data_IF_000065882226
#
_entry.id   IF_000065882226
#
_cell.length_a   1.000
_cell.length_b   1.000
_cell.length_c   1.000
_cell.angle_alpha   90.00
_cell.angle_beta   90.00
_cell.angle_gamma   90.00
#
_symmetry.space_group_name_H-M   'P 1'
#
loop_
_entity.id
_entity.type
_entity.pdbx_description
1 polymer ?
#
# COMPACT_ATOMS: atom_id res chain seq x y z
N UNK A 1 13.81 33.08 -1.27
CA UNK A 1 13.21 32.02 -1.49
C UNK A 1 12.78 31.79 -3.03
N UNK A 2 13.15 31.95 -4.30
CA UNK A 2 12.38 31.67 -5.41
C UNK A 2 11.30 30.69 -5.10
N UNK A 3 10.41 30.88 -5.73
CA UNK A 3 9.01 29.49 -5.65
C UNK A 3 9.28 28.57 -6.04
N UNK A 4 10.35 28.43 -7.81
CA UNK A 4 10.35 27.04 -8.08
C UNK A 4 10.94 26.22 -6.87
N UNK A 5 12.10 26.63 -6.45
CA UNK A 5 12.80 26.13 -5.42
C UNK A 5 12.57 25.59 -4.46
N UNK A 6 11.34 26.12 -3.71
CA UNK A 6 10.04 25.71 -2.65
C UNK A 6 9.10 24.63 -2.87
N UNK A 7 8.92 24.64 -4.69
CA UNK A 7 8.68 23.92 -5.20
C UNK A 7 9.25 22.60 -5.53
N UNK A 8 10.10 22.39 -5.57
CA UNK A 8 11.07 21.17 -5.77
C UNK A 8 11.24 20.43 -4.06
N UNK A 9 11.71 21.04 -3.63
CA UNK A 9 11.95 20.91 -2.02
C UNK A 9 10.78 20.20 -1.33
N UNK A 10 8.91 20.62 -2.15
CA UNK A 10 8.03 19.94 -1.65
C UNK A 10 7.87 18.65 -2.24
N UNK A 11 8.34 18.52 -3.76
CA UNK A 11 7.98 17.05 -4.37
C UNK A 11 9.35 16.16 -3.94
N UNK A 12 10.19 16.54 -3.85
CA UNK A 12 11.24 15.78 -3.31
C UNK A 12 11.04 15.30 -1.95
N UNK A 13 9.96 15.84 -0.74
CA UNK A 13 9.73 15.38 0.22
C UNK A 13 8.75 14.27 -0.11
N UNK A 14 7.33 14.50 -0.89
CA UNK A 14 6.42 13.61 -0.79
C UNK A 14 7.19 12.36 -1.44
N UNK A 15 8.20 12.41 -2.78
CA UNK A 15 9.13 11.85 -2.69
C UNK A 15 9.71 10.19 -2.16
N UNK A 16 10.56 11.53 -1.10
CA UNK A 16 11.30 10.50 -0.22
C UNK A 16 10.75 9.41 0.38
N UNK A 17 9.55 10.30 1.05
CA UNK A 17 8.43 9.41 1.80
C UNK A 17 7.74 8.47 1.06
N UNK A 18 7.33 8.91 0.00
CA UNK A 18 6.65 7.37 -0.53
C UNK A 18 7.42 6.37 -1.18
N UNK A 19 8.73 6.95 -1.69
CA UNK A 19 9.75 5.77 -1.99
C UNK A 19 10.37 4.58 -0.85
N UNK A 20 10.34 5.36 0.40
CA UNK A 20 10.52 4.88 1.71
C UNK A 20 9.53 3.77 1.94
N UNK A 21 8.20 4.19 1.97
CA UNK A 21 6.80 3.73 2.38
C UNK A 21 6.10 2.83 1.04
N UNK A 22 5.86 2.82 0.23
CA UNK A 22 5.86 2.41 -0.36
C UNK A 22 6.60 0.87 -1.44
N UNK A 23 8.07 1.08 -1.30
CA UNK A 23 8.74 0.78 -1.85
C UNK A 23 9.23 1.81 -3.10
N UNK A 24 10.41 1.82 -3.10
CA UNK A 24 10.99 2.78 -4.81
C UNK A 24 10.45 1.89 -5.74
N UNK A 25 10.07 0.79 -5.85
CA UNK A 25 9.54 -0.11 -6.56
C UNK A 25 8.01 -0.14 -7.69
N UNK A 26 7.36 0.91 -6.74
CA UNK A 26 6.37 1.45 -7.35
C UNK A 26 6.06 2.64 -7.70
N UNK A 27 6.89 3.76 -7.22
CA UNK A 27 6.93 4.99 -6.97
C UNK A 27 7.60 6.02 -8.90
N UNK A 28 7.04 6.41 -9.23
CA UNK A 28 7.80 7.12 -10.85
C UNK A 28 7.61 8.83 -10.26
N UNK A 29 8.71 9.16 -10.01
CA UNK A 29 8.46 10.97 -9.71
C UNK A 29 8.45 11.70 -10.52
N UNK A 30 7.84 12.36 -10.30
CA UNK A 30 7.57 13.36 -12.01
C UNK A 30 7.84 12.49 -13.57
N UNK A 31 7.07 11.67 -13.55
CA UNK A 31 6.67 10.60 -14.62
C UNK A 31 7.30 11.71 -15.68
N UNK A 32 7.48 11.64 -16.98
CA UNK A 32 7.46 12.46 -18.63
C UNK A 32 6.66 11.79 -19.49
N UNK A 33 5.88 12.54 -20.38
CA UNK A 33 5.71 11.46 -21.48
C UNK A 33 6.75 11.26 -22.49
N UNK A 34 7.09 10.56 -22.16
CA UNK A 34 8.51 9.78 -22.86
C UNK A 34 8.77 10.08 -24.76
N UNK A 35 7.62 9.68 -25.16
CA UNK A 35 7.41 9.29 -26.49
C UNK A 35 6.63 10.39 -27.19
N UNK A 36 6.38 11.42 -26.46
CA UNK A 36 5.81 12.84 -26.92
C UNK A 36 6.13 14.22 -26.42
N UNK A 37 5.46 14.78 -25.76
CA UNK A 37 6.24 16.20 -25.18
C UNK A 37 7.23 16.72 -24.44
N UNK A 38 7.41 15.22 -23.94
CA UNK A 38 8.43 15.31 -22.88
C UNK A 38 8.12 15.97 -21.47
N UNK A 39 6.74 16.35 -21.12
CA UNK A 39 6.48 17.43 -20.42
C UNK A 39 5.88 16.44 -19.29
N UNK A 40 6.09 16.91 -18.39
CA UNK A 40 5.69 15.99 -16.56
C UNK A 40 4.26 15.76 -16.92
N UNK A 41 3.97 14.23 -16.20
CA UNK A 41 2.62 14.10 -16.67
C UNK A 41 2.16 14.44 -14.67
N UNK A 42 2.75 14.51 -13.91
CA UNK A 42 2.34 14.93 -12.44
C UNK A 42 3.04 14.76 -11.72
N UNK A 43 3.55 15.32 -10.21
CA UNK A 43 4.13 15.34 -9.25
C UNK A 43 4.98 13.76 -8.87
N UNK A 44 4.09 12.89 -8.56
CA UNK A 44 4.53 11.52 -8.80
C UNK A 44 3.30 10.48 -9.07
N UNK A 45 3.57 9.69 -9.61
CA UNK A 45 2.74 8.40 -9.95
C UNK A 45 3.32 7.35 -9.34
N UNK A 46 1.89 6.35 -8.45
CA UNK A 46 2.61 5.04 -8.13
C UNK A 46 1.53 4.28 -8.99
N UNK A 47 2.08 3.34 -9.36
CA UNK A 47 1.36 1.87 -10.51
C UNK A 47 1.41 0.76 -9.80
N UNK A 48 0.57 0.17 -9.38
CA UNK A 48 0.31 -0.92 -8.11
C UNK A 48 -1.04 -1.93 -8.76
N UNK A 49 -0.75 -3.16 -9.39
CA UNK A 49 -1.77 -4.04 -10.12
C UNK A 49 -2.76 -3.22 -10.82
N UNK A 50 -3.48 -3.16 -10.62
CA UNK A 50 -4.76 -2.43 -11.18
C UNK A 50 -5.47 -1.23 -10.76
N UNK A 51 -4.08 -0.61 -9.94
CA UNK A 51 -4.26 0.44 -9.39
C UNK A 51 -3.42 1.60 -9.64
N UNK A 52 -4.02 3.04 -9.75
CA UNK A 52 -3.34 3.85 -9.82
C UNK A 52 -3.17 5.20 -9.29
N UNK A 53 -2.26 5.60 -8.80
CA UNK A 53 -2.48 6.75 -7.46
C UNK A 53 -1.58 7.86 -8.42
N UNK A 54 -2.54 9.29 -8.81
CA UNK A 54 -2.15 10.33 -9.45
C UNK A 54 -1.14 11.27 -8.36
N UNK A 55 -0.66 12.03 -7.98
CA UNK A 55 -0.15 13.18 -6.65
C UNK A 55 -0.07 14.17 -7.37
N UNK A 56 -0.44 15.41 -6.91
CA UNK A 56 -0.01 16.97 -6.87
C UNK A 56 0.17 17.04 -5.55
N UNK A 57 1.48 17.77 -5.80
CA UNK A 57 2.09 18.57 -4.55
C UNK A 57 2.43 20.07 -4.27
N UNK A 58 1.19 20.63 -3.03
CA UNK A 58 1.47 22.12 -3.26
C UNK A 58 2.20 22.25 -2.23
N UNK A 59 3.67 23.60 -2.46
CA UNK A 59 4.28 24.05 -1.19
C UNK A 59 4.12 25.63 -1.53
N UNK A 60 2.76 26.11 -1.35
CA UNK A 60 2.29 27.15 -0.67
C UNK A 60 2.07 27.33 0.54
N UNK A 61 2.95 29.18 1.16
CA UNK A 61 2.66 29.25 2.61
C UNK A 61 1.29 30.35 2.37
N UNK A 62 0.48 29.59 3.72
CA UNK A 62 -1.00 30.10 4.20
C UNK A 62 -0.31 32.57 4.24
N UNK A 63 -1.19 32.96 4.26
CA UNK A 63 -0.85 34.00 3.86
C UNK A 63 -1.79 34.96 4.99
N UNK A 64 -2.05 34.40 5.43
CA UNK A 64 -3.94 34.90 6.04
C UNK A 64 -5.22 35.11 5.27
N UNK A 65 -5.25 34.71 4.24
CA UNK A 65 -6.30 34.21 2.95
C UNK A 65 -6.64 32.93 2.61
N UNK A 66 -7.65 32.33 3.16
CA UNK A 66 -7.95 30.99 2.68
C UNK A 66 -8.44 30.78 1.16
N UNK A 67 -9.38 31.56 0.60
CA UNK A 67 -9.24 31.74 -0.91
C UNK A 67 -8.52 31.61 -1.37
N UNK A 68 -7.68 32.52 -1.64
CA UNK A 68 -6.23 32.38 -2.07
C UNK A 68 -5.68 31.07 -1.92
N UNK A 69 -5.60 30.84 -0.84
CA UNK A 69 -4.62 29.80 -0.93
C UNK A 69 -5.40 28.49 -1.51
N UNK A 70 -6.35 28.29 -1.15
CA UNK A 70 -7.52 27.08 -1.90
C UNK A 70 -7.17 27.57 -3.18
N UNK A 71 -7.59 28.09 -4.07
CA UNK A 71 -7.31 29.19 -5.06
C UNK A 71 -5.77 28.29 -5.73
N UNK A 72 -4.78 28.34 -4.71
CA UNK A 72 -3.29 28.22 -5.52
C UNK A 72 -3.16 26.83 -5.46
N UNK A 73 -3.62 26.02 -4.01
CA UNK A 73 -3.02 24.56 -3.61
C UNK A 73 -4.29 23.81 -4.26
N UNK A 74 -5.52 23.78 -4.19
CA UNK A 74 -6.68 22.88 -4.40
C UNK A 74 -6.79 23.03 -5.98
N UNK A 75 -7.43 24.61 -6.63
CA UNK A 75 -8.05 24.32 -8.19
C UNK A 75 -6.79 24.04 -9.55
N UNK A 76 -5.18 24.97 -8.60
CA UNK A 76 -4.50 24.33 -9.37
C UNK A 76 -3.79 23.23 -9.19
N UNK A 77 -3.74 22.02 -8.13
CA UNK A 77 -3.70 20.64 -8.66
C UNK A 77 -4.78 19.68 -9.14
N UNK A 78 -6.04 20.13 -8.85
CA UNK A 78 -7.21 19.69 -9.96
C UNK A 78 -6.97 19.26 -11.15
N UNK A 79 -6.67 20.62 -11.41
CA UNK A 79 -6.57 20.65 -13.13
C UNK A 79 -4.85 20.12 -13.43
N UNK A 80 -3.74 20.23 -12.72
CA UNK A 80 -3.06 19.35 -13.03
C UNK A 80 -3.14 17.90 -13.14
N UNK A 81 -4.35 17.60 -11.75
CA UNK A 81 -4.40 15.78 -11.61
C UNK A 81 -5.65 15.36 -12.58
N UNK A 82 -6.74 16.66 -13.47
CA UNK A 82 -6.98 16.06 -14.59
C UNK A 82 -5.84 16.11 -15.93
N UNK A 83 -5.18 17.07 -16.22
CA UNK A 83 -4.54 16.75 -17.40
C UNK A 83 -3.51 16.03 -17.19
N UNK A 84 -3.20 14.97 -15.89
CA UNK A 84 -2.25 14.07 -15.64
C UNK A 84 -3.45 13.13 -16.38
N UNK A 85 -4.32 13.15 -15.75
CA UNK A 85 -4.90 11.31 -15.92
C UNK A 85 -5.76 11.76 -17.50
N UNK A 86 -6.08 12.55 -18.31
CA UNK A 86 -5.92 13.21 -19.13
C UNK A 86 -5.10 12.72 -20.42
N UNK A 87 -3.71 12.73 -19.94
CA UNK A 87 -2.67 11.97 -20.71
C UNK A 87 -2.63 10.59 -20.72
N UNK A 88 -2.33 9.94 -19.44
CA UNK A 88 -2.24 8.47 -19.32
C UNK A 88 -3.62 8.17 -19.86
N UNK A 89 -4.55 8.38 -19.60
CA UNK A 89 -6.00 7.56 -20.16
C UNK A 89 -5.95 8.15 -21.62
N UNK A 90 -5.29 8.96 -22.60
CA UNK A 90 -5.83 9.52 -23.73
C UNK A 90 -5.46 7.71 -24.78
N UNK A 91 -5.79 7.92 -25.57
CA UNK A 91 -5.94 6.53 -27.01
C UNK A 91 -4.18 6.25 -27.39
N UNK A 92 -3.42 7.15 -27.25
CA UNK A 92 -1.92 7.23 -27.50
C UNK A 92 -1.30 6.38 -26.57
N UNK A 93 -0.21 5.97 -27.26
CA UNK A 93 0.73 5.18 -26.03
C UNK A 93 1.65 6.27 -25.48
N UNK A 94 1.98 5.46 -24.26
CA UNK A 94 1.98 6.60 -23.18
C UNK A 94 3.24 6.10 -22.61
N UNK A 95 4.88 5.89 -23.08
CA UNK A 95 5.61 5.47 -22.44
C UNK A 95 6.35 6.45 -21.17
N UNK A 96 6.36 5.83 -19.84
CA UNK A 96 6.97 6.73 -18.92
C UNK A 96 8.58 6.05 -18.72
N UNK A 97 9.00 6.36 -17.49
CA UNK A 97 10.24 5.89 -16.92
C UNK A 97 10.30 5.98 -15.68
N UNK A 98 10.67 5.32 -15.30
CA UNK A 98 10.96 5.18 -13.47
C UNK A 98 12.34 5.44 -13.29
N UNK A 99 12.93 5.61 -12.31
CA UNK A 99 14.21 5.97 -12.05
C UNK A 99 15.33 5.09 -12.15
N UNK A 100 14.75 4.08 -12.08
CA UNK A 100 16.11 2.84 -11.88
C UNK A 100 15.40 1.49 -12.73
N UNK A 101 14.47 1.90 -13.75
CA UNK A 101 14.30 0.93 -14.84
C UNK A 101 14.45 1.55 -16.15
N UNK A 102 14.23 0.62 -16.83
CA UNK A 102 13.96 0.97 -18.55
C UNK A 102 12.36 1.90 -18.85
N UNK A 103 12.73 2.93 -20.19
CA UNK A 103 11.32 3.10 -20.37
C UNK A 103 10.35 1.75 -20.46
N UNK A 104 9.37 2.19 -20.02
CA UNK A 104 8.16 1.25 -20.23
C UNK A 104 6.53 1.52 -20.72
N UNK A 105 6.06 1.42 -21.26
CA UNK A 105 4.34 1.27 -21.90
C UNK A 105 3.65 1.55 -20.81
N UNK A 106 2.47 2.11 -20.33
CA UNK A 106 1.68 2.55 -19.52
C UNK A 106 0.54 1.92 -19.92
N UNK A 107 0.43 1.18 -19.31
CA UNK A 107 -0.83 -0.12 -19.56
C UNK A 107 -2.30 0.24 -18.98
N UNK A 108 -2.56 1.59 -19.56
CA UNK A 108 -3.89 1.93 -19.08
C UNK A 108 -5.46 0.72 -19.40
N UNK A 109 -5.37 -0.04 -20.02
CA UNK A 109 -6.04 -1.27 -20.14
C UNK A 109 -6.26 -1.88 -19.07
N UNK A 110 -5.55 -2.02 -18.17
CA UNK A 110 -4.96 -3.20 -16.63
C UNK A 110 -5.36 -1.80 -15.61
N UNK A 111 -6.18 -1.12 -15.62
CA UNK A 111 -6.04 -0.02 -14.73
C UNK A 111 -7.69 -0.29 -14.91
N UNK A 112 -8.44 -0.35 -13.09
CA UNK A 112 -9.68 -0.53 -13.41
C UNK A 112 -9.80 0.52 -11.97
N UNK A 113 -8.72 1.16 -11.15
CA UNK A 113 -9.01 2.30 -10.59
C UNK A 113 -7.59 3.18 -10.36
N UNK A 114 -8.85 4.61 -9.98
CA UNK A 114 -7.57 5.31 -10.18
C UNK A 114 -7.87 6.56 -8.81
N UNK A 115 -6.99 6.48 -8.25
CA UNK A 115 -7.11 7.50 -7.04
C UNK A 115 -6.46 9.01 -7.50
N UNK A 116 -6.87 10.13 -6.55
CA UNK A 116 -6.13 11.28 -7.04
C UNK A 116 -5.95 11.48 -5.40
N UNK A 117 -4.70 12.69 -5.16
CA UNK A 117 -4.44 13.14 -4.30
C UNK A 117 -3.21 14.13 -4.09
N UNK A 118 -3.98 15.20 -3.49
CA UNK A 118 -2.87 16.38 -3.10
C UNK A 118 -2.72 16.60 -1.84
N UNK A 119 -1.24 16.96 -2.19
CA UNK A 119 -0.10 16.96 -1.11
C UNK A 119 0.09 18.80 -0.79
N UNK A 120 -0.70 19.12 0.64
CA UNK A 120 -0.57 20.48 0.74
C UNK A 120 0.64 21.07 1.89
N UNK A 121 1.35 21.71 1.63
CA UNK A 121 2.93 21.59 2.51
C UNK A 121 2.74 22.80 3.01
N UNK A 122 1.68 23.81 2.84
CA UNK A 122 1.43 24.65 3.72
C UNK A 122 1.22 24.75 4.97
N UNK A 123 1.51 25.30 6.42
CA UNK A 123 1.26 25.42 7.55
C UNK A 123 0.04 26.35 7.72
N UNK A 124 -0.32 26.04 9.35
CA UNK A 124 -1.16 27.05 10.07
C UNK A 124 -2.54 27.47 9.46
N UNK A 125 -2.90 26.74 8.49
CA UNK A 125 -4.38 26.49 8.08
C UNK A 125 -5.45 26.52 9.70
N UNK A 126 -6.18 27.56 9.65
CA UNK A 126 -7.04 27.59 10.95
C UNK A 126 -8.44 26.40 10.17
N UNK A 127 -8.63 26.10 9.02
CA UNK A 127 -9.72 24.81 8.73
C UNK A 127 -9.10 24.77 7.40
N UNK A 128 -9.16 23.44 6.61
CA UNK A 128 -9.05 23.33 4.92
C UNK A 128 -10.14 21.98 5.12
N UNK A 129 -10.20 21.79 3.33
CA UNK A 129 -10.89 20.72 2.83
C UNK A 129 -10.61 19.26 2.91
N UNK A 130 -11.31 18.48 3.16
CA UNK A 130 -10.25 17.19 3.37
C UNK A 130 -10.57 16.27 2.08
N UNK A 131 -11.32 16.56 1.10
CA UNK A 131 -11.59 16.45 -0.01
C UNK A 131 -12.24 17.29 -0.88
N UNK A 132 -11.74 17.53 -2.42
CA UNK A 132 -12.38 17.85 -3.43
C UNK A 132 -12.99 16.99 -4.64
N UNK A 133 -13.88 17.66 -5.84
CA UNK A 133 -14.01 16.50 -6.76
C UNK A 133 -13.54 17.27 -7.83
N UNK A 134 -13.53 16.63 -9.09
CA UNK A 134 -13.28 17.39 -10.38
C UNK A 134 -14.17 17.61 -10.84
N UNK A 135 -14.68 18.06 -11.86
CA UNK A 135 -15.89 18.41 -12.15
C UNK A 135 -16.60 17.22 -13.56
N UNK A 136 -16.05 16.24 -12.93
CA UNK A 136 -16.79 14.65 -13.73
C UNK A 136 -17.06 14.29 -12.41
N UNK A 137 -16.55 15.08 -10.83
CA UNK A 137 -17.54 14.19 -9.78
C UNK A 137 -16.24 13.14 -9.34
N UNK A 138 -15.32 13.11 -9.82
CA UNK A 138 -14.03 12.16 -9.34
C UNK A 138 -13.27 13.05 -7.90
N UNK A 139 -13.77 12.44 -7.12
CA UNK A 139 -13.14 12.17 -5.72
C UNK A 139 -11.62 12.62 -5.61
N UNK A 140 -11.35 13.52 -5.02
CA UNK A 140 -9.57 13.82 -4.99
C UNK A 140 -9.69 13.80 -3.36
N UNK A 141 -8.57 13.03 -2.72
CA UNK A 141 -8.15 12.96 -1.55
C UNK A 141 -7.56 14.42 -1.01
N UNK A 142 -7.22 14.89 -0.34
CA UNK A 142 -6.47 16.02 0.13
C UNK A 142 -5.64 15.70 1.30
N UNK A 143 -4.27 15.98 1.89
CA UNK A 143 -3.64 15.09 3.07
C UNK A 143 -2.94 17.04 2.93
N UNK A 144 -2.32 17.20 4.49
CA UNK A 144 -1.61 18.11 5.07
C UNK A 144 -0.39 17.47 5.30
N UNK A 145 1.02 18.29 5.53
CA UNK A 145 1.93 18.02 5.66
C UNK A 145 2.13 16.42 6.48
N UNK A 146 1.72 17.17 8.03
CA UNK A 146 2.19 15.99 9.12
C UNK A 146 1.45 14.95 9.17
N UNK A 147 0.04 15.39 8.11
CA UNK A 147 -0.80 14.08 8.68
C UNK A 147 -0.55 12.59 7.61
N UNK A 148 -0.12 13.24 5.97
CA UNK A 148 0.65 12.76 4.85
C UNK A 148 1.74 12.16 5.82
N UNK A 149 2.62 12.57 6.39
CA UNK A 149 3.59 11.81 6.62
C UNK A 149 3.43 10.74 7.73
N UNK A 150 2.36 10.87 8.29
CA UNK A 150 2.11 10.19 9.95
C UNK A 150 1.36 8.76 9.41
N UNK A 151 0.33 9.46 7.97
CA UNK A 151 -0.16 7.87 7.06
C UNK A 151 0.76 7.00 6.65
N UNK A 152 2.07 7.86 5.68
CA UNK A 152 2.60 7.11 5.42
C UNK A 152 3.58 6.29 6.31
N UNK A 153 3.14 6.46 7.48
CA UNK A 153 4.24 5.83 8.21
C UNK A 153 3.72 4.83 9.11
N UNK A 154 2.46 4.71 9.63
CA UNK A 154 1.55 3.62 10.06
C UNK A 154 0.85 2.59 9.08
N UNK A 155 0.39 3.35 7.54
CA UNK A 155 0.09 2.32 6.26
C UNK A 155 0.87 2.45 5.36
N UNK A 156 2.34 1.70 6.13
CA UNK A 156 3.53 2.04 4.90
C UNK A 156 3.50 0.23 4.49
N UNK A 157 2.56 0.05 3.87
CA UNK A 157 2.58 -0.67 3.05
C UNK A 157 1.37 -0.37 1.71
N UNK A 158 1.81 -0.48 0.64
CA UNK A 158 0.47 -0.27 -0.31
C UNK A 158 -0.50 -0.83 -0.16
N UNK A 159 -1.06 -2.18 -0.14
CA UNK A 159 -2.30 -2.44 0.42
C UNK A 159 -2.84 -2.22 1.26
N UNK A 160 -2.41 -1.26 2.23
CA UNK A 160 -2.61 -0.48 3.01
C UNK A 160 -2.70 0.66 3.41
N UNK A 161 -2.22 1.43 2.88
CA UNK A 161 -2.58 3.08 2.00
C UNK A 161 -4.15 2.69 1.27
N UNK A 162 -3.69 2.16 0.29
CA UNK A 162 -5.14 1.35 -0.74
C UNK A 162 -6.29 1.30 0.08
N UNK A 163 -6.23 0.34 0.85
CA UNK A 163 -7.54 0.46 1.84
C UNK A 163 -8.02 1.81 2.58
N UNK A 164 -6.77 2.31 2.85
CA UNK A 164 -7.50 3.52 3.51
C UNK A 164 -7.78 4.40 2.32
N UNK A 165 -7.43 4.90 1.22
CA UNK A 165 -7.95 5.36 0.28
C UNK A 165 -9.07 5.18 -0.28
N UNK A 166 -9.23 3.89 -0.52
CA UNK A 166 -10.41 3.08 -0.91
C UNK A 166 -11.99 3.62 0.26
N UNK A 167 -11.72 3.06 1.18
CA UNK A 167 -12.91 3.53 2.46
C UNK A 167 -12.75 5.05 2.40
N UNK A 168 -12.18 5.95 2.40
CA UNK A 168 -11.79 7.13 2.60
C UNK A 168 -13.07 7.93 1.08
N UNK A 169 -12.62 7.31 -0.24
CA UNK A 169 -13.49 7.46 -1.09
C UNK A 169 -15.22 7.18 -0.67
N UNK A 170 -15.15 6.08 -0.69
CA UNK A 170 -16.59 5.67 0.29
C UNK A 170 -16.99 6.36 0.92
N UNK A 171 -16.98 6.33 1.59
CA UNK A 171 -17.60 7.42 3.15
C UNK A 171 -17.93 8.64 2.38
N UNK A 172 -16.43 9.57 2.28
CA UNK A 172 -16.68 10.76 1.59
C UNK A 172 -17.04 11.44 0.13
N UNK A 173 -17.35 10.49 -0.49
CA UNK A 173 -17.56 10.66 -2.29
C UNK A 173 -19.07 11.38 -2.06
N UNK A 174 -19.12 12.38 -2.57
CA UNK A 174 -20.63 13.31 -2.29
C UNK A 174 -20.65 14.23 -1.43
N UNK A 175 -19.78 13.87 -0.33
CA UNK A 175 -19.60 14.45 0.88
C UNK A 175 -18.98 15.83 0.95
N UNK A 176 -19.37 17.37 1.23
CA UNK A 176 -18.07 18.57 1.41
C UNK A 176 -17.42 17.80 2.76
N UNK A 177 -16.56 18.08 2.81
CA UNK A 177 -15.46 17.90 4.22
C UNK A 177 -14.57 18.66 4.19
N UNK A 178 -14.74 19.37 6.02
CA UNK A 178 -13.94 20.29 6.28
C UNK A 178 -12.83 19.90 7.74
N UNK A 179 -12.10 20.37 7.44
CA UNK A 179 -11.22 19.46 9.38
C UNK A 179 -11.04 21.56 9.82
N UNK A 180 -11.22 21.04 10.85
CA UNK A 180 -10.83 22.45 12.09
C UNK A 180 -9.79 21.69 13.24
N UNK A 181 -8.54 21.81 12.79
CA UNK A 181 -7.73 21.80 13.14
C UNK A 181 -6.85 22.42 14.74
N UNK A 182 -7.57 24.04 14.68
CA UNK A 182 -7.41 24.82 15.56
C UNK A 182 -8.58 24.97 17.13
N UNK A 183 -8.17 24.96 18.59
CA UNK A 183 -9.28 25.41 19.08
C UNK A 183 -9.91 26.90 18.85
N UNK A 184 -11.01 26.65 19.24
CA UNK A 184 -12.40 28.01 18.83
C UNK A 184 -11.89 29.38 19.30
N UNK A 185 -11.20 29.36 20.64
CA UNK A 185 -10.57 30.47 20.56
C UNK A 185 -9.19 31.16 19.84
N UNK A 186 -8.81 29.91 18.80
CA UNK A 186 -7.46 30.43 17.76
C UNK A 186 -8.22 30.41 16.67
N UNK A 187 -9.42 31.61 16.54
CA UNK A 187 -10.45 31.72 15.08
C UNK A 187 -9.85 32.80 15.04
N UNK A 188 -9.52 33.75 14.41
CA UNK A 188 -9.46 35.76 14.00
C UNK A 188 -10.75 35.46 13.15
N UNK A 189 -11.68 36.50 13.46
CA UNK A 189 -12.71 37.25 12.53
C UNK A 189 -12.84 36.87 11.60
N UNK A 190 -11.47 37.38 10.95
CA UNK A 190 -11.44 37.05 9.11
C UNK A 190 -11.66 35.20 8.83
N UNK A 191 -11.04 34.89 9.92
CA UNK A 191 -11.31 33.00 9.16
C UNK A 191 -12.18 32.34 9.48
N UNK A 192 -13.29 33.19 10.80
CA UNK A 192 -14.42 32.96 10.54
C UNK A 192 -15.50 33.50 10.18
N UNK A 193 -15.04 34.72 8.88
CA UNK A 193 -16.19 34.97 7.94
C UNK A 193 -15.55 34.41 6.63
N UNK A 194 -14.60 33.95 6.52
CA UNK A 194 -14.15 33.51 5.41
C UNK A 194 -14.54 32.09 5.30
N UNK A 195 -14.37 31.33 6.16
CA UNK A 195 -15.01 29.62 6.67
C UNK A 195 -16.67 29.79 6.68
N UNK A 196 -17.40 30.45 6.83
CA UNK A 196 -18.95 31.39 6.67
C UNK A 196 -18.94 31.72 5.39
N UNK A 197 -18.37 32.39 4.67
CA UNK A 197 -18.88 32.56 3.47
C UNK A 197 -18.18 30.88 1.91
N UNK A 198 -17.28 29.77 2.39
CA UNK A 198 -16.85 28.92 2.06
C UNK A 198 -18.44 27.90 2.70
N UNK A 199 -18.91 27.74 3.51
CA UNK A 199 -19.87 27.02 3.87
C UNK A 199 -21.00 27.87 3.44
N UNK A 200 -21.53 29.15 3.33
CA UNK A 200 -22.68 29.03 2.94
C UNK A 200 -22.62 29.09 1.07
N UNK A 201 -21.56 29.69 0.61
CA UNK A 201 -21.24 29.26 -1.33
C UNK A 201 -21.56 27.54 -1.20
N UNK A 202 -21.72 26.83 -0.16
CA UNK A 202 -21.35 25.26 -0.05
C UNK A 202 -23.25 24.68 0.01
N UNK A 203 -23.95 25.86 1.31
CA UNK A 203 -25.43 25.53 1.32
C UNK A 203 -26.50 25.84 0.16
N UNK A 204 -25.75 26.35 -0.79
CA UNK A 204 -26.57 26.27 -2.10
C UNK A 204 -26.24 24.63 -3.23
N UNK A 205 -27.45 23.94 -2.84
CA UNK A 205 -27.03 22.54 -3.51
C UNK A 205 -26.50 21.63 -2.94
N UNK A 206 -27.68 20.46 -2.88
CA UNK A 206 -27.69 18.91 -3.28
C UNK A 206 -26.67 18.22 -2.35
N UNK A 207 -25.44 18.28 -1.65
CA UNK A 207 -24.26 18.09 -1.02
C UNK A 207 -24.55 18.03 0.40
N UNK A 208 -23.74 16.71 1.19
CA UNK A 208 -24.01 16.19 2.39
C UNK A 208 -22.88 16.79 2.73
N UNK A 209 -22.94 17.77 3.62
CA UNK A 209 -21.67 18.29 4.43
C UNK A 209 -21.03 18.00 6.08
N UNK A 210 -19.62 17.53 6.04
CA UNK A 210 -19.47 16.89 7.29
C UNK A 210 -17.71 18.05 7.75
N UNK A 211 -18.08 18.20 9.21
CA UNK A 211 -17.45 19.25 9.94
C UNK A 211 -16.53 18.31 10.95
N UNK A 212 -15.14 18.13 10.73
CA UNK A 212 -14.51 17.48 11.79
C UNK A 212 -13.56 18.14 12.38
N UNK A 213 -14.13 18.49 13.78
CA UNK A 213 -13.11 19.08 15.04
C UNK A 213 -11.75 18.19 15.25
N UNK A 214 -10.54 18.66 14.67
CA UNK A 214 -9.46 17.75 15.01
C UNK A 214 -8.81 18.15 13.72
N UNK A 215 -7.58 16.94 13.74
CA UNK A 215 -6.56 17.13 12.48
C UNK A 215 -6.46 15.72 11.99
N UNK A 216 -6.92 15.40 10.77
CA UNK A 216 -6.79 14.00 10.15
C UNK A 216 -5.69 13.14 10.82
N UNK A 217 -4.88 13.16 11.43
CA UNK A 217 -4.08 12.08 11.60
C UNK A 217 -4.75 11.73 13.22
N UNK A 218 -6.18 12.62 13.78
CA UNK A 218 -6.97 11.96 14.53
C UNK A 218 -7.76 11.14 14.18
N UNK A 219 -8.34 11.28 12.90
CA UNK A 219 -9.20 10.50 12.00
C UNK A 219 -8.87 9.27 11.94
N UNK A 220 -7.51 8.97 11.54
CA UNK A 220 -6.46 8.29 11.46
C UNK A 220 -6.38 6.86 12.60
N UNK A 221 -6.32 7.60 13.86
CA UNK A 221 -6.15 7.03 15.14
C UNK A 221 -8.25 6.22 14.77
N UNK A 222 -8.74 6.83 14.54
CA UNK A 222 -10.17 6.48 15.10
C UNK A 222 -10.10 5.23 14.09
N UNK A 223 -9.78 4.98 12.32
CA UNK A 223 -10.31 4.15 11.79
C UNK A 223 -8.70 2.96 12.10
N UNK A 224 -7.95 3.15 12.46
CA UNK A 224 -7.04 1.88 12.99
C UNK A 224 -7.39 1.22 13.72
N UNK A 225 -8.06 2.04 15.13
CA UNK A 225 -8.67 1.53 16.48
C UNK A 225 -9.90 0.66 16.20
N UNK A 226 -10.98 1.68 15.04
CA UNK A 226 -11.93 0.78 14.66
C UNK A 226 -12.02 -0.50 13.96
N UNK A 227 -10.92 -1.12 13.47
CA UNK A 227 -10.71 -2.13 12.48
C UNK A 227 -10.75 -1.78 11.05
N UNK A 228 -10.00 -0.26 11.04
CA UNK A 228 -9.90 0.30 9.24
C UNK A 228 -11.60 0.60 9.35
N UNK A 229 -12.32 1.01 9.98
CA UNK A 229 -13.33 1.63 9.83
C UNK A 229 -13.46 3.14 9.74
N UNK A 230 -14.13 4.09 9.18
CA UNK A 230 -14.61 5.67 9.68
C UNK A 230 -16.29 5.47 10.44
N UNK A 231 -15.98 6.55 11.03
CA UNK A 231 -17.18 6.53 11.98
C UNK A 231 -18.62 6.43 11.35
N UNK A 232 -19.37 5.09 11.67
CA UNK A 232 -20.36 4.89 10.80
C UNK A 232 -21.38 5.98 10.79
N UNK A 233 -21.68 7.03 12.13
CA UNK A 233 -22.58 8.05 11.42
C UNK A 233 -22.54 8.56 9.97
N UNK A 234 -21.58 8.65 9.40
CA UNK A 234 -21.15 9.26 8.38
C UNK A 234 -22.13 8.80 6.93
N UNK A 235 -22.25 7.46 7.38
CA UNK A 235 -23.35 6.73 6.46
C UNK A 235 -25.28 6.78 6.18
N UNK A 236 -25.27 8.07 7.34
CA UNK A 236 -27.00 8.21 7.66
C UNK A 236 -27.36 8.83 6.45
N UNK A 237 -27.95 8.43 5.57
CA UNK A 237 -28.49 9.21 4.65
C UNK A 237 -29.86 10.27 5.23
N UNK A 238 -30.05 10.63 6.35
CA UNK A 238 -31.27 11.16 6.54
C UNK A 238 -30.55 12.35 7.34
N UNK A 239 -29.32 12.98 7.14
CA UNK A 239 -28.84 13.77 7.77
C UNK A 239 -27.89 14.77 6.57
N UNK A 240 -28.54 15.92 6.23
CA UNK A 240 -27.38 16.90 5.46
C UNK A 240 -25.94 17.06 6.35
N UNK A 241 -25.87 17.43 7.19
CA UNK A 241 -24.71 18.02 7.98
C UNK A 241 -24.32 16.73 9.06
N UNK A 242 -23.02 16.63 9.24
CA UNK A 242 -22.32 16.00 10.45
C UNK A 242 -21.42 16.76 10.64
N UNK A 243 -21.25 16.86 12.32
CA UNK A 243 -19.84 17.40 13.24
C UNK A 243 -19.56 16.41 13.75
N UNK A 244 -17.91 16.08 13.52
CA UNK A 244 -17.58 14.94 14.39
C UNK A 244 -16.00 15.70 15.09
N UNK A 245 -16.16 15.46 16.54
CA UNK A 245 -15.18 15.90 17.20
C UNK A 245 -13.97 14.63 17.73
N UNK A 246 -12.91 14.76 16.49
CA UNK A 246 -11.73 13.59 17.25
C UNK A 246 -10.43 14.01 17.48
N UNK A 247 -10.64 15.63 17.80
CA UNK A 247 -9.88 15.91 18.91
C UNK A 247 -8.53 15.58 19.82
N UNK A 248 -7.18 15.34 19.64
CA UNK A 248 -6.38 14.81 20.88
C UNK A 248 -6.31 12.95 20.24
N UNK A 249 -7.07 12.49 19.64
CA UNK A 249 -7.29 10.96 19.74
C UNK A 249 -6.11 10.80 19.27
N UNK A 250 -5.63 11.30 18.45
CA UNK A 250 -3.77 10.56 18.21
C UNK A 250 -3.18 10.98 18.78
N UNK A 251 -2.83 11.65 20.00
CA UNK A 251 -2.24 11.81 20.99
C UNK A 251 -2.45 10.38 22.18
N UNK A 252 -3.87 10.55 22.36
CA UNK A 252 -3.82 9.43 23.07
C UNK A 252 -3.90 8.00 22.84
N UNK A 253 -4.15 8.00 21.48
CA UNK A 253 -3.53 6.66 20.88
C UNK A 253 -2.35 6.16 21.14
N UNK A 254 -1.08 7.13 20.59
CA UNK A 254 -0.15 6.79 20.64
C UNK A 254 0.11 6.32 21.76
N UNK A 255 0.10 6.94 22.78
CA UNK A 255 0.51 6.38 24.46
C UNK A 255 -0.37 5.04 24.71
N UNK A 256 -1.29 4.49 23.79
CA UNK A 256 -1.65 3.33 24.64
C UNK A 256 -1.22 1.84 24.46
N UNK A 257 -1.41 0.93 25.52
CA UNK A 257 -0.62 -0.30 25.50
C UNK A 257 -0.73 -1.18 24.20
N UNK A 258 -2.02 -1.18 23.92
CA UNK A 258 -2.19 -1.64 22.30
C UNK A 258 -1.06 -1.46 21.27
N UNK A 259 -1.59 -0.28 20.78
CA UNK A 259 -0.63 0.49 19.77
C UNK A 259 0.79 0.17 19.80
N UNK A 260 1.34 0.37 21.07
CA UNK A 260 3.05 0.03 21.51
C UNK A 260 3.10 -1.45 21.06
N UNK A 261 2.01 -2.32 21.67
CA UNK A 261 2.18 -3.82 21.50
C UNK A 261 2.09 -4.19 19.90
N UNK A 262 1.09 -2.85 19.21
CA UNK A 262 1.05 -3.35 17.73
C UNK A 262 2.31 -3.47 17.31
N UNK A 263 2.90 -2.28 17.33
CA UNK A 263 4.23 -1.33 16.51
C UNK A 263 5.33 -2.76 16.62
N UNK A 264 5.74 -2.81 17.98
CA UNK A 264 6.14 -4.12 18.29
C UNK A 264 6.37 -5.86 17.83
N UNK A 265 4.80 -5.74 17.67
CA UNK A 265 4.72 -7.19 17.04
C UNK A 265 4.79 -7.17 15.44
N UNK A 266 5.10 -5.57 14.51
CA UNK A 266 5.18 -5.47 13.31
C UNK A 266 6.59 -5.53 12.83
N UNK A 267 7.42 -5.34 14.10
CA UNK A 267 9.00 -5.34 13.78
C UNK A 267 9.52 -6.18 12.91
N UNK A 268 8.51 -7.54 12.92
CA UNK A 268 9.20 -8.47 12.53
C UNK A 268 8.97 -8.67 10.74
N UNK A 269 7.88 -7.97 10.45
CA UNK A 269 7.15 -7.83 9.13
C UNK A 269 8.18 -7.31 8.13
N UNK A 270 9.16 -6.29 8.76
CA UNK A 270 10.06 -5.74 8.17
C UNK A 270 11.38 -7.00 7.31
N UNK A 271 11.11 -7.72 8.12
CA UNK A 271 11.96 -9.12 7.51
C UNK A 271 11.28 -9.29 5.83
N UNK A 272 10.45 -8.85 5.23
CA UNK A 272 9.68 -9.28 3.79
C UNK A 272 10.58 -8.21 2.93
N UNK A 273 10.61 -6.75 3.69
CA UNK A 273 10.94 -5.27 2.86
C UNK A 273 12.49 -6.06 2.92
N UNK A 274 13.72 -6.44 3.72
CA UNK A 274 14.78 -6.88 3.47
C UNK A 274 15.21 -7.83 2.54
N UNK A 275 14.32 -9.06 2.68
CA UNK A 275 14.35 -10.23 1.55
C UNK A 275 14.37 -9.68 0.14
N UNK A 276 13.24 -8.67 0.18
CA UNK A 276 12.83 -8.02 -1.44
C UNK A 276 14.35 -7.43 -1.73
N UNK A 277 14.76 -6.82 -1.28
CA UNK A 277 15.31 -5.35 -1.10
C UNK A 277 16.93 -6.11 -1.40
N UNK A 278 16.86 -7.35 -0.58
CA UNK A 278 18.84 -8.09 -0.87
C UNK A 278 18.16 -9.05 -1.71
N UNK A 279 17.59 -9.66 -1.78
CA UNK A 279 17.07 -10.89 -2.93
C UNK A 279 17.29 -10.51 -3.73
N UNK A 280 15.85 -10.31 -4.13
CA UNK A 280 15.02 -10.17 -5.38
C UNK A 280 15.24 -8.79 -6.26
N UNK A 281 15.81 -7.43 -5.74
CA UNK A 281 16.01 -6.11 -6.46
C UNK A 281 17.86 -6.71 -6.81
N UNK A 282 18.15 -7.18 -5.96
CA UNK A 282 19.57 -7.51 -6.52
C UNK A 282 19.47 -8.23 -7.91
N UNK A 283 20.47 -8.04 -9.11
CA UNK A 283 20.30 -8.37 -10.51
C UNK A 283 19.26 -9.16 -11.00
N UNK A 284 18.09 -7.74 -10.79
CA UNK A 284 16.55 -8.36 -11.37
C UNK A 284 16.17 -8.98 -12.23
N UNK A 285 15.71 -10.21 -12.52
CA UNK A 285 15.05 -10.81 -13.19
C UNK A 285 14.13 -11.06 -13.52
N UNK A 286 13.40 -11.51 -14.77
CA UNK A 286 12.34 -11.52 -14.51
C UNK A 286 11.47 -12.01 -13.99
N UNK A 287 11.78 -12.83 -13.07
CA UNK A 287 11.05 -13.98 -12.08
C UNK A 287 11.78 -13.20 -11.21
N UNK A 288 12.41 -12.83 -10.41
CA UNK A 288 12.68 -12.32 -9.31
C UNK A 288 12.24 -10.81 -8.98
N UNK A 289 11.60 -10.26 -10.28
CA UNK A 289 10.69 -9.22 -10.36
C UNK A 289 8.92 -9.62 -10.06
N UNK A 290 8.78 -10.82 -10.80
CA UNK A 290 7.15 -10.81 -10.23
C UNK A 290 7.17 -11.51 -8.57
N UNK A 291 8.33 -12.14 -8.58
CA UNK A 291 8.42 -12.40 -7.18
C UNK A 291 8.15 -11.51 -5.95
N UNK A 292 9.00 -10.36 -6.32
CA UNK A 292 9.14 -9.46 -5.74
C UNK A 292 7.72 -8.86 -5.79
N UNK A 293 7.26 -8.38 -6.96
CA UNK A 293 5.97 -7.52 -6.58
C UNK A 293 4.27 -8.19 -5.77
N UNK A 294 4.81 -9.83 -5.96
CA UNK A 294 3.99 -11.05 -4.89
C UNK A 294 3.91 -10.51 -3.64
N UNK A 295 5.41 -10.62 -3.03
CA UNK A 295 5.83 -10.15 -1.57
C UNK A 295 5.48 -8.84 -1.14
N UNK A 296 5.75 -7.64 -2.16
CA UNK A 296 5.03 -6.47 -1.53
C UNK A 296 3.75 -6.29 -1.74
N UNK A 297 2.82 -7.03 -2.21
CA UNK A 297 1.58 -7.19 -2.11
C UNK A 297 0.81 -7.57 -0.96
N UNK A 298 1.82 -8.14 0.04
CA UNK A 298 1.14 -8.44 1.16
C UNK A 298 0.58 -6.93 2.16
N UNK A 299 -0.46 -6.81 2.72
CA UNK A 299 -0.67 -6.48 3.77
C UNK A 299 0.69 -6.29 4.60
N UNK A 300 0.37 -5.55 6.01
CA UNK A 300 1.21 -5.19 7.05
C UNK A 300 0.70 -6.99 8.07
N UNK A 301 -0.26 -7.39 7.69
CA UNK A 301 -0.68 -8.38 8.89
C UNK A 301 0.44 -9.76 8.32
N UNK A 302 -0.11 -9.83 7.15
CA UNK A 302 0.49 -10.77 6.13
C UNK A 302 1.93 -11.13 5.82
N UNK A 303 2.60 -9.67 5.71
CA UNK A 303 3.58 -10.00 6.41
C UNK A 303 4.32 -10.90 7.32
N UNK A 304 3.87 -10.13 8.18
CA UNK A 304 3.86 -10.41 10.02
C UNK A 304 3.91 -11.66 10.09
N UNK A 305 2.89 -12.51 9.68
CA UNK A 305 2.37 -13.85 9.54
C UNK A 305 3.72 -15.04 8.48
N UNK A 306 3.73 -13.96 7.27
CA UNK A 306 4.86 -14.77 6.46
C UNK A 306 6.24 -14.85 7.53
N UNK A 307 6.99 -13.52 8.03
CA UNK A 307 8.09 -13.78 8.55
C UNK A 307 8.72 -14.61 9.77
N UNK A 308 6.89 -14.65 10.38
CA UNK A 308 6.69 -15.25 11.57
C UNK A 308 7.01 -17.06 11.48
N UNK A 309 6.38 -17.19 10.56
CA UNK A 309 6.21 -18.68 9.96
C UNK A 309 7.54 -18.97 9.22
N UNK A 310 8.36 -17.88 8.90
CA UNK A 310 10.09 -18.21 8.64
C UNK A 310 10.77 -18.57 9.40
N UNK A 311 10.55 -17.53 10.02
CA UNK A 311 11.62 -17.74 11.45
C UNK A 311 11.38 -19.04 12.44
N UNK A 312 9.76 -19.26 12.34
CA UNK A 312 9.76 -20.41 13.07
C UNK A 312 10.21 -21.90 12.10
N UNK A 313 9.93 -21.91 10.84
CA UNK A 313 10.29 -23.21 10.01
C UNK A 313 11.93 -23.01 9.90
N UNK A 314 12.75 -21.52 10.13
CA UNK A 314 14.07 -22.07 9.78
C UNK A 314 15.00 -22.22 11.31
N UNK A 315 14.07 -22.11 12.52
CA UNK A 315 14.70 -22.70 13.73
C UNK A 315 14.50 -24.26 13.66
N UNK A 316 13.54 -24.56 13.31
CA UNK A 316 13.38 -26.05 12.90
C UNK A 316 14.54 -26.80 12.28
N UNK A 317 14.52 -26.25 10.85
CA UNK A 317 15.08 -26.87 9.91
C UNK A 317 16.46 -26.46 8.99
N UNK A 318 16.58 -25.37 9.60
CA UNK A 318 17.61 -24.44 8.62
C UNK A 318 19.03 -25.48 9.14
N UNK A 319 19.25 -25.48 10.15
CA UNK A 319 20.20 -26.41 10.85
C UNK A 319 20.67 -27.50 10.79
N UNK A 320 19.74 -28.50 10.35
CA UNK A 320 19.84 -29.86 10.12
C UNK A 320 20.81 -30.62 9.04
N UNK A 321 21.35 -31.34 9.40
CA UNK A 321 22.32 -31.78 8.58
C UNK A 321 22.01 -33.49 8.41
N UNK A 322 22.77 -33.96 7.13
CA UNK A 322 22.71 -34.59 6.52
C UNK A 322 21.35 -34.56 5.25
N UNK A 323 20.47 -35.80 4.99
CA UNK A 323 19.77 -35.69 4.07
C UNK A 323 18.12 -34.81 4.66
N UNK A 324 18.43 -33.92 5.83
CA UNK A 324 17.21 -33.46 5.84
C UNK A 324 16.43 -32.85 5.45
N UNK A 325 15.34 -32.82 4.51
CA UNK A 325 14.82 -31.72 4.05
C UNK A 325 13.16 -30.83 4.42
N UNK A 326 13.20 -30.08 5.30
CA UNK A 326 11.98 -29.42 5.83
C UNK A 326 11.45 -29.25 4.36
N UNK A 327 9.92 -28.89 4.44
CA UNK A 327 9.02 -28.36 3.81
C UNK A 327 7.68 -27.87 4.63
N UNK A 328 7.18 -26.76 4.10
CA UNK A 328 6.04 -26.18 4.57
C UNK A 328 5.38 -25.67 3.33
N UNK A 329 3.87 -25.31 3.55
CA UNK A 329 3.23 -24.48 2.52
C UNK A 329 2.62 -23.36 3.64
N UNK A 330 2.56 -22.06 3.28
CA UNK A 330 1.57 -21.03 4.00
C UNK A 330 0.92 -20.82 2.76
N UNK A 331 -0.53 -20.41 3.11
CA UNK A 331 -1.82 -20.10 2.51
C UNK A 331 -1.97 -18.90 2.25
N UNK A 332 -1.43 -17.87 1.39
CA UNK A 332 -2.52 -16.05 1.17
C UNK A 332 -3.31 -16.20 0.21
N UNK A 333 -3.93 -15.21 0.30
CA UNK A 333 -5.26 -14.98 -0.87
C UNK A 333 -4.98 -16.09 -1.92
N UNK A 334 -3.91 -15.45 -2.97
CA UNK A 334 -4.23 -15.71 -4.11
C UNK A 334 -2.75 -16.35 -4.47
N UNK A 335 -2.07 -16.42 -3.92
CA UNK A 335 -0.51 -17.64 -4.06
C UNK A 335 -0.49 -18.34 -2.65
N UNK A 336 0.28 -18.89 -2.98
CA UNK A 336 0.56 -20.24 -2.26
C UNK A 336 2.56 -20.20 -2.05
N UNK A 337 2.84 -19.76 -0.67
CA UNK A 337 4.39 -19.89 -0.53
C UNK A 337 5.02 -21.02 0.29
N UNK A 338 5.82 -22.02 -0.54
CA UNK A 338 6.18 -22.99 -0.02
C UNK A 338 7.61 -22.74 0.64
N UNK A 339 8.01 -22.78 1.87
CA UNK A 339 9.66 -23.18 2.17
C UNK A 339 9.72 -24.44 2.53
N UNK A 340 11.26 -24.09 1.76
CA UNK A 340 11.95 -25.95 1.73
C UNK A 340 13.05 -25.32 2.83
N UNK A 341 13.88 -26.35 2.99
CA UNK A 341 15.28 -26.30 3.58
C UNK A 341 15.86 -27.42 3.15
N UNK A 342 17.29 -26.73 2.59
CA UNK A 342 18.53 -28.03 2.35
C UNK A 342 19.75 -28.02 3.20
N UNK A 343 20.45 -29.28 2.87
CA UNK A 343 21.78 -28.79 4.02
C UNK A 343 23.32 -29.29 2.59
N UNK A 344 24.21 -29.02 3.22
CA UNK A 344 25.62 -29.13 2.59
C UNK A 344 25.61 -30.40 2.13
N UNK A 345 25.12 -31.56 2.45
CA UNK A 345 25.53 -32.68 2.02
C UNK A 345 24.49 -33.38 1.06
N UNK A 346 23.31 -32.46 0.19
CA UNK A 346 22.32 -32.70 -0.59
C UNK A 346 23.46 -32.17 -1.70
N UNK A 347 23.19 -33.16 -2.63
CA UNK A 347 23.73 -32.84 -4.24
C UNK A 347 22.63 -31.96 -4.87
N UNK A 348 23.40 -30.82 -5.67
CA UNK A 348 22.00 -30.37 -6.11
C UNK A 348 21.29 -30.58 -7.16
N UNK A 349 21.48 -32.16 -8.02
CA UNK A 349 20.44 -32.36 -8.29
C UNK A 349 18.96 -32.97 -7.55
N UNK A 350 19.53 -33.46 -6.12
CA UNK A 350 18.31 -33.87 -5.35
C UNK A 350 18.06 -33.09 -4.73
N UNK A 351 18.62 -31.87 -4.28
CA UNK A 351 17.80 -30.58 -4.11
C UNK A 351 16.87 -30.09 -4.98
N UNK A 352 17.05 -29.85 -6.50
CA UNK A 352 16.12 -29.87 -7.56
C UNK A 352 14.85 -30.81 -7.84
N UNK A 353 15.30 -31.55 -7.49
CA UNK A 353 14.15 -33.09 -7.63
C UNK A 353 13.35 -32.89 -6.25
N UNK A 354 13.73 -32.50 -4.64
CA UNK A 354 13.04 -32.77 -4.05
C UNK A 354 12.46 -31.82 -4.05
N UNK A 355 12.17 -30.23 -4.52
CA UNK A 355 11.92 -29.22 -4.31
C UNK A 355 10.67 -29.19 -5.46
N UNK A 356 11.34 -29.90 -7.09
CA UNK A 356 10.73 -30.14 -7.74
C UNK A 356 8.80 -30.78 -7.22
N UNK A 357 9.16 -31.95 -6.63
CA UNK A 357 8.24 -33.09 -6.00
C UNK A 357 7.36 -32.20 -4.97
N UNK A 358 8.08 -31.26 -3.90
CA UNK A 358 7.84 -30.48 -3.15
C UNK A 358 6.09 -29.47 -4.10
N UNK A 359 6.75 -28.96 -4.83
CA UNK A 359 6.01 -28.10 -5.36
C UNK A 359 4.75 -29.19 -6.03
N UNK A 360 4.82 -30.00 -6.75
CA UNK A 360 3.96 -31.46 -7.61
C UNK A 360 3.04 -31.49 -6.29
N UNK A 361 3.63 -32.20 -5.15
CA UNK A 361 3.02 -32.67 -4.08
C UNK A 361 1.95 -31.71 -3.40
N UNK A 362 2.43 -30.57 -2.76
CA UNK A 362 1.53 -29.65 -2.46
C UNK A 362 0.29 -28.83 -3.28
N UNK A 363 0.90 -28.79 -4.48
CA UNK A 363 -0.08 -28.53 -5.75
C UNK A 363 -1.59 -29.63 -6.00
N UNK A 364 -1.39 -30.97 -5.62
CA UNK A 364 -2.16 -32.12 -5.09
C UNK A 364 -2.77 -32.23 -4.10
N UNK A 365 -2.30 -31.81 -3.20
CA UNK A 365 -2.28 -31.86 -1.97
C UNK A 365 -3.81 -30.74 -1.55
N UNK A 366 -3.46 -29.54 -2.25
CA UNK A 366 -4.47 -28.39 -2.17
C UNK A 366 -5.49 -28.39 -3.24
N UNK A 367 -5.45 -29.57 -4.12
CA UNK A 367 -6.31 -29.40 -5.07
C UNK A 367 -6.34 -28.21 -6.28
N UNK A 368 -5.14 -28.29 -6.42
CA UNK A 368 -4.29 -26.93 -7.25
C UNK A 368 -5.41 -25.55 -7.32
N UNK A 369 -5.76 -25.18 -6.00
CA UNK A 369 -6.20 -23.82 -5.22
C UNK A 369 -5.62 -22.25 -6.03
N UNK A 370 -3.95 -22.78 -5.99
CA UNK A 370 -3.38 -21.40 -6.55
C UNK A 370 -2.90 -21.95 -7.76
N UNK A 371 -3.22 -20.51 -8.67
CA UNK A 371 -2.49 -20.32 -9.83
C UNK A 371 -1.23 -20.19 -10.02
N UNK A 372 -0.77 -19.62 -8.56
CA UNK A 372 1.18 -19.38 -8.48
C UNK A 372 1.83 -19.70 -7.65
N UNK A 373 2.62 -20.22 -7.58
CA UNK A 373 3.75 -20.68 -6.10
C UNK A 373 4.97 -20.18 -6.00
N UNK A 374 5.06 -19.36 -4.76
CA UNK A 374 6.39 -19.34 -4.85
C UNK A 374 7.34 -20.32 -3.81
N UNK A 375 8.32 -20.87 -4.31
CA UNK A 375 9.15 -21.74 -3.53
C UNK A 375 10.42 -20.72 -3.13
N UNK A 376 10.62 -20.69 -1.99
CA UNK A 376 11.97 -19.73 -0.86
C UNK A 376 12.48 -21.09 0.08
N UNK A 377 13.40 -21.84 -0.73
CA UNK A 377 15.05 -22.84 0.38
C UNK A 377 15.47 -21.65 0.78
N UNK A 378 15.64 -22.18 1.77
CA UNK A 378 16.97 -21.40 2.63
C UNK A 378 17.55 -23.18 3.30
N UNK A 379 18.90 -22.51 3.78
CA UNK A 379 20.11 -23.13 4.43
C UNK A 379 20.66 -23.02 5.61
N UNK A 380 21.51 -23.70 6.60
CA UNK A 380 22.20 -22.75 7.73
C UNK A 380 22.63 -21.15 7.66
N UNK A 381 23.00 -21.04 6.58
CA UNK A 381 23.86 -19.58 6.40
C UNK A 381 23.04 -18.66 5.79
N UNK A 382 21.64 -19.39 5.82
CA UNK A 382 20.44 -18.29 5.27
C UNK A 382 21.05 -18.04 3.78
N UNK A 383 21.39 -19.10 3.18
CA UNK A 383 21.72 -18.84 1.72
C UNK A 383 20.02 -19.13 0.68
N UNK A 384 19.53 -18.37 0.10
CA UNK A 384 18.41 -18.73 -0.22
C UNK A 384 17.94 -18.57 -1.77
N UNK A 385 17.28 -19.75 -2.15
CA UNK A 385 17.37 -20.46 -3.10
C UNK A 385 15.45 -19.96 -3.91
N UNK A 386 15.33 -19.82 -5.06
CA UNK A 386 13.69 -19.22 -5.35
C UNK A 386 13.32 -19.84 -6.40
N UNK A 387 11.91 -20.58 -6.56
CA UNK A 387 11.50 -20.57 -7.67
C UNK A 387 10.18 -20.02 -7.85
N UNK A 388 9.61 -19.44 -9.04
CA UNK A 388 8.27 -18.62 -9.57
C UNK A 388 7.65 -20.25 -10.32
N UNK A 389 6.23 -20.21 -9.79
CA UNK A 389 5.61 -21.34 -10.90
C UNK A 389 4.18 -20.81 -10.94
N UNK A 390 4.46 -20.37 -11.88
CA UNK A 390 2.98 -19.77 -12.52
C UNK A 390 1.79 -20.45 -13.83
N UNK A 391 0.98 -19.74 -13.65
CA UNK A 391 -0.14 -20.70 -14.43
C UNK A 391 -0.20 -21.94 -14.11
N UNK A 392 -0.37 -23.00 -12.86
CA UNK A 392 -0.54 -23.75 -12.51
C UNK A 392 -1.52 -24.54 -13.11
N UNK A 393 -1.89 -25.25 -13.71
CA UNK A 393 -2.70 -26.40 -13.95
C UNK A 393 -3.08 -27.89 -13.81
N UNK A 394 -4.04 -28.80 -13.43
CA UNK A 394 -4.01 -30.26 -13.35
C UNK A 394 -2.95 -30.59 -14.04
N UNK A 395 -2.27 -31.74 -13.00
CA UNK A 395 -1.42 -32.86 -13.70
C UNK A 395 -2.32 -33.78 -14.40
N UNK A 396 -1.55 -34.57 -15.73
CA UNK A 396 -2.28 -35.78 -16.37
C UNK A 396 -2.44 -36.81 -15.02
N UNK A 397 -2.93 -37.70 -15.52
CA UNK A 397 -3.81 -38.80 -13.98
C UNK A 397 -2.12 -39.63 -14.03
N UNK A 398 -1.70 -39.81 -14.99
CA UNK A 398 -0.91 -40.50 -14.73
C UNK A 398 0.53 -39.74 -13.66
N UNK A 399 0.78 -38.86 -14.13
CA UNK A 399 1.55 -38.05 -13.89
C UNK A 399 1.35 -37.90 -11.81
N UNK A 400 -0.19 -37.67 -12.00
CA UNK A 400 -1.22 -37.35 -10.41
C UNK A 400 -0.27 -38.78 -9.97
N UNK A 401 -0.58 -39.92 -10.07
CA UNK A 401 -0.92 -40.99 -9.59
C UNK A 401 1.38 -41.75 -9.63
N UNK A 402 2.15 -40.92 -10.05
CA UNK A 402 3.70 -41.23 -9.89
C UNK A 402 3.57 -40.03 -9.07
N UNK A 403 3.42 -38.86 -8.94
CA UNK A 403 3.66 -37.79 -7.83
C UNK A 403 2.95 -38.70 -6.29
N UNK A 404 1.81 -39.06 -6.42
CA UNK A 404 1.64 -39.82 -4.91
C UNK A 404 2.35 -41.54 -4.72
N UNK A 405 2.94 -42.48 -5.44
CA UNK A 405 3.59 -42.90 -5.59
C UNK A 405 5.77 -42.79 -5.02
N UNK A 406 5.62 -41.53 -5.00
CA UNK A 406 7.28 -40.84 -4.59
C UNK A 406 6.90 -40.17 -3.39
N UNK A 407 5.60 -39.78 -3.02
CA UNK A 407 5.29 -38.94 -1.89
C UNK A 407 5.14 -40.16 -0.72
N UNK A 408 4.54 -41.36 -1.30
CA UNK A 408 3.95 -42.72 -0.42
C UNK A 408 5.52 -42.83 -0.26
N UNK A 409 6.74 -43.07 -1.29
CA UNK A 409 8.21 -43.75 -0.96
C UNK A 409 8.83 -43.16 0.19
N UNK A 410 9.09 -41.57 -0.02
CA UNK A 410 9.30 -40.72 0.86
C UNK A 410 8.48 -40.57 2.62
N UNK A 411 7.43 -40.93 2.56
CA UNK A 411 6.67 -41.04 3.98
C UNK A 411 6.20 -39.53 3.75
N UNK A 412 5.94 -38.83 3.06
CA UNK A 412 5.29 -37.22 3.04
C UNK A 412 4.10 -37.40 3.29
N UNK A 413 3.68 -36.06 4.08
CA UNK A 413 2.04 -36.08 4.71
C UNK A 413 1.67 -36.89 5.86
N UNK A 414 2.50 -38.03 5.79
CA UNK A 414 2.37 -38.88 7.01
C UNK A 414 2.01 -38.38 8.21
N UNK A 415 2.69 -37.33 8.82
CA UNK A 415 2.93 -36.46 9.92
C UNK A 415 2.68 -35.04 9.63
N UNK A 416 1.23 -34.35 9.31
CA UNK A 416 0.87 -33.52 8.40
C UNK A 416 0.63 -32.95 9.69
N UNK A 417 1.74 -31.63 9.96
CA UNK A 417 1.25 -30.46 11.34
C UNK A 417 0.32 -29.20 10.46
N UNK A 418 -1.11 -29.18 10.61
CA UNK A 418 -1.34 -27.93 10.38
C UNK A 418 -1.61 -26.96 11.42
N UNK A 419 -1.10 -25.62 11.16
CA UNK A 419 -1.33 -24.47 11.94
C UNK A 419 -1.91 -23.56 11.66
N UNK A 420 -2.71 -22.94 12.07
CA UNK A 420 -3.31 -21.64 12.03
C UNK A 420 -3.16 -20.58 12.28
N UNK A 421 -2.14 -19.69 11.63
CA UNK A 421 -1.54 -18.22 11.82
C UNK A 421 -2.59 -17.93 11.88
N UNK A 422 -3.19 -16.76 13.17
CA UNK A 422 -3.91 -15.63 12.93
C UNK A 422 -3.40 -14.07 14.03
N UNK A 423 -3.10 -13.65 12.56
CA UNK A 423 -2.35 -12.03 13.23
C UNK A 423 -3.57 -11.42 13.39
N UNK A 424 -3.54 -10.43 14.14
CA UNK A 424 -4.61 -9.70 14.84
C UNK A 424 -3.56 -8.55 15.28
N UNK A 425 -4.31 -7.13 14.27
CA UNK A 425 -3.69 -5.73 14.03
C UNK A 425 -3.22 -5.51 15.54
N UNK A 426 -4.06 -5.55 16.66
CA UNK A 426 -3.60 -5.30 18.11
C UNK A 426 -3.56 -6.51 18.71
N UNK A 427 -2.74 -7.16 18.93
CA UNK A 427 -2.06 -8.71 19.54
C UNK A 427 -2.72 -8.30 21.24
N UNK A 428 -2.62 -9.20 21.96
CA UNK A 428 -3.05 -9.09 23.45
C UNK A 428 -1.87 -9.21 24.52
#
# INVERSE_FOLDING_TARGET
MDSQVRGSEGEEFVNELAFKSFFKYWCYPSPKYENGNKKEICDLLIIFDEIVIIFSVKNYVFKGNHFRYFNNTIDKASKQIKGAHRTLFSEKEIIIKHPDRDKELFQRERIKKVFRVIVNLGENLKFYPFNTATNNDDFITLFDRDTFETILSELDTIPDFIDYLEKREKIFKNKRTFLLPSDEDDFPIEAQEEFFQLSANIANFDFTTVFISGKEKDLLAHFIENKRVFPDILNNSKTDHFYLIVDGKWETFIENKSFKQKKEADEISYFVDRLVENEFLVNVTPSREIIAKHLLSFDRLTRRSFAKSYCDFYEKYGCLKGLYFGRRLLKFNNIGVIFTSYTDEMTEEMFQRLNALTVESFNLYIKYKYKTMILISTNKDHCFKFSLIDNITPYSKEEEDLIIEDVKTLGWFTELTEGKLTEREFPI
#
